data_IF_546191528552
#
_entry.id   IF_546191528552
#
_cell.length_a   1.000
_cell.length_b   1.000
_cell.length_c   1.000
_cell.angle_alpha   90.00
_cell.angle_beta   90.00
_cell.angle_gamma   90.00
#
_symmetry.space_group_name_H-M   'P 1'
#
loop_
_entity.id
_entity.type
_entity.pdbx_description
1 polymer ?
#
# COMPACT_ATOMS: atom_id res chain seq x y z
N UNK A 1 -13.98 26.73 -57.69
CA UNK A 1 -15.27 26.73 -56.85
C UNK A 1 -14.64 25.84 -55.40
N UNK A 2 -15.39 26.63 -54.55
CA UNK A 2 -15.10 25.96 -52.85
C UNK A 2 -15.98 24.53 -52.91
N UNK A 3 -15.90 24.28 -51.53
CA UNK A 3 -16.67 22.98 -51.33
C UNK A 3 -18.15 23.69 -50.62
N UNK A 4 -17.70 24.52 -50.15
CA UNK A 4 -18.86 25.74 -49.19
C UNK A 4 -19.01 26.56 -49.83
N UNK A 5 -19.97 27.30 -50.16
CA UNK A 5 -20.20 28.32 -51.32
C UNK A 5 -21.52 29.02 -49.98
N UNK A 6 -21.27 30.01 -49.45
CA UNK A 6 -22.00 31.14 -48.59
C UNK A 6 -23.17 31.93 -49.67
N UNK A 7 -23.61 32.18 -49.66
CA UNK A 7 -25.23 33.25 -50.77
C UNK A 7 -25.78 33.97 -49.94
N UNK A 8 -26.53 34.89 -50.18
CA UNK A 8 -27.22 35.20 -49.39
C UNK A 8 -28.84 35.13 -49.67
N UNK A 9 -29.27 34.80 -48.82
CA UNK A 9 -31.18 34.44 -48.57
C UNK A 9 -31.63 35.22 -49.87
N UNK A 10 -32.15 34.77 -51.11
CA UNK A 10 -32.56 35.31 -52.07
C UNK A 10 -34.37 35.55 -51.86
N UNK A 11 -34.90 34.31 -51.30
CA UNK A 11 -35.91 34.69 -50.85
C UNK A 11 -36.09 34.27 -49.31
N UNK A 12 -36.83 35.20 -48.30
CA UNK A 12 -37.15 34.91 -46.85
C UNK A 12 -38.83 34.38 -46.86
N UNK A 13 -39.14 33.15 -46.26
CA UNK A 13 -40.63 33.53 -45.58
C UNK A 13 -41.29 34.75 -44.75
N UNK A 14 -41.99 34.78 -45.16
CA UNK A 14 -42.70 36.17 -44.65
C UNK A 14 -43.11 35.63 -43.44
N UNK A 15 -43.29 36.61 -42.29
CA UNK A 15 -44.24 36.34 -40.73
C UNK A 15 -44.12 37.39 -39.56
N UNK A 16 -42.72 37.07 -39.65
CA UNK A 16 -42.35 38.09 -38.25
C UNK A 16 -41.26 38.54 -37.82
N UNK A 17 -40.72 39.54 -38.84
CA UNK A 17 -39.47 41.11 -39.02
C UNK A 17 -39.79 41.76 -39.43
N UNK A 18 -39.29 43.10 -38.72
CA UNK A 18 -39.78 44.18 -39.24
C UNK A 18 -38.74 45.02 -40.38
N UNK A 19 -37.98 44.20 -40.93
CA UNK A 19 -36.84 43.93 -42.48
C UNK A 19 -36.05 43.38 -42.44
N UNK A 20 -35.29 43.00 -43.55
CA UNK A 20 -34.57 41.79 -44.11
C UNK A 20 -33.19 42.15 -43.03
N UNK A 21 -32.51 42.99 -42.17
CA UNK A 21 -31.56 43.20 -41.54
C UNK A 21 -32.15 42.10 -40.27
N UNK A 22 -33.23 41.95 -39.61
CA UNK A 22 -33.48 41.17 -38.35
C UNK A 22 -33.75 39.47 -38.65
N UNK A 23 -34.23 39.47 -39.58
CA UNK A 23 -33.69 38.11 -40.00
C UNK A 23 -32.83 36.97 -39.13
N UNK A 24 -32.94 36.02 -38.37
CA UNK A 24 -32.15 34.99 -37.53
C UNK A 24 -30.92 34.46 -39.17
N UNK A 25 -31.62 34.16 -39.99
CA UNK A 25 -30.94 33.39 -41.59
C UNK A 25 -30.45 34.93 -41.99
N UNK A 26 -29.43 35.38 -42.06
CA UNK A 26 -28.85 36.47 -43.65
C UNK A 26 -28.23 35.79 -44.96
N UNK A 27 -27.42 34.31 -43.93
CA UNK A 27 -26.62 33.25 -45.64
C UNK A 27 -27.55 32.41 -45.32
N UNK A 28 -27.01 31.66 -46.61
CA UNK A 28 -27.56 30.02 -46.91
C UNK A 28 -26.07 29.36 -47.22
N UNK A 29 -25.76 28.51 -46.74
CA UNK A 29 -24.49 27.73 -47.28
C UNK A 29 -24.78 26.66 -48.16
N UNK A 30 -24.44 25.95 -49.26
CA UNK A 30 -24.52 25.13 -50.25
C UNK A 30 -23.21 24.53 -50.10
N UNK A 31 -23.61 23.17 -50.07
CA UNK A 31 -22.37 22.17 -49.43
C UNK A 31 -22.32 21.38 -50.90
N UNK A 32 -21.02 21.15 -51.34
CA UNK A 32 -20.45 20.30 -52.80
C UNK A 32 -19.76 19.15 -52.44
N UNK A 33 -19.72 18.01 -53.06
CA UNK A 33 -18.59 17.30 -52.77
C UNK A 33 -18.58 16.32 -53.78
N UNK A 34 -17.42 15.60 -54.25
CA UNK A 34 -17.12 15.13 -55.70
C UNK A 34 -17.71 13.50 -55.59
N UNK A 35 -18.35 12.92 -56.70
CA UNK A 35 -18.66 11.82 -56.62
C UNK A 35 -17.46 10.73 -56.53
N UNK A 36 -18.04 9.61 -57.49
CA UNK A 36 -16.74 8.82 -57.15
C UNK A 36 -16.42 8.55 -58.50
N UNK A 37 -16.56 9.43 -59.51
CA UNK A 37 -15.59 9.80 -61.03
C UNK A 37 -15.10 11.23 -60.97
N UNK A 38 -15.15 11.98 -59.75
CA UNK A 38 -14.54 13.47 -59.27
C UNK A 38 -15.17 14.53 -59.91
N UNK A 39 -16.83 14.42 -60.25
CA UNK A 39 -17.46 15.19 -60.81
C UNK A 39 -18.52 16.26 -59.81
N UNK A 40 -18.55 17.53 -59.26
CA UNK A 40 -18.73 18.19 -57.93
C UNK A 40 -20.38 18.00 -57.98
N UNK A 41 -20.88 17.03 -57.08
CA UNK A 41 -22.52 17.19 -56.83
C UNK A 41 -22.91 18.14 -55.83
N UNK A 42 -23.99 18.43 -55.61
CA UNK A 42 -24.71 19.16 -54.21
C UNK A 42 -24.84 18.03 -53.39
N UNK A 43 -24.41 18.40 -52.21
CA UNK A 43 -25.27 17.63 -51.30
C UNK A 43 -25.94 18.02 -50.04
N UNK A 44 -26.71 17.74 -49.23
CA UNK A 44 -27.27 17.82 -47.93
C UNK A 44 -25.98 18.30 -46.53
N UNK A 45 -26.36 19.01 -45.70
CA UNK A 45 -25.48 19.02 -44.63
C UNK A 45 -24.86 18.05 -44.11
N UNK A 46 -26.02 17.55 -43.87
CA UNK A 46 -25.57 16.01 -42.96
C UNK A 46 -24.54 15.19 -43.90
N UNK A 47 -24.69 15.03 -45.12
CA UNK A 47 -23.77 13.87 -46.12
C UNK A 47 -22.53 14.90 -46.03
N UNK A 48 -22.48 15.94 -46.34
CA UNK A 48 -20.96 16.74 -45.80
C UNK A 48 -20.51 16.83 -44.95
N UNK A 49 -21.21 17.04 -43.39
CA UNK A 49 -20.53 16.19 -42.24
C UNK A 49 -20.00 15.08 -41.99
N UNK A 50 -20.84 14.16 -42.66
CA UNK A 50 -20.22 12.86 -42.67
C UNK A 50 -18.84 12.93 -43.40
N UNK A 51 -19.44 12.74 -44.30
CA UNK A 51 -18.03 12.87 -45.49
C UNK A 51 -17.13 13.58 -45.12
N UNK A 52 -16.83 14.56 -44.42
CA UNK A 52 -15.63 15.45 -43.87
C UNK A 52 -15.34 14.91 -42.50
N UNK A 53 -16.08 14.25 -41.87
CA UNK A 53 -16.01 13.88 -40.20
C UNK A 53 -15.76 15.00 -39.66
N UNK A 54 -17.24 16.05 -39.88
CA UNK A 54 -16.78 17.29 -38.93
C UNK A 54 -18.11 17.68 -38.43
N UNK A 55 -17.92 18.25 -37.05
CA UNK A 55 -18.93 18.18 -36.37
C UNK A 55 -20.06 19.90 -36.47
N UNK A 56 -21.18 20.22 -36.36
CA UNK A 56 -21.92 20.75 -36.67
C UNK A 56 -21.55 22.20 -36.32
N UNK A 57 -20.86 22.03 -34.94
CA UNK A 57 -20.42 23.16 -34.82
C UNK A 57 -19.24 24.10 -35.35
N UNK A 58 -17.84 22.68 -35.60
CA UNK A 58 -16.99 23.00 -36.30
C UNK A 58 -17.00 23.30 -37.78
N UNK A 59 -18.41 23.18 -38.16
CA UNK A 59 -18.72 23.45 -39.51
C UNK A 59 -19.87 24.73 -39.83
N UNK A 60 -20.51 24.99 -38.81
CA UNK A 60 -20.92 26.45 -38.04
C UNK A 60 -20.07 27.72 -38.16
N UNK A 61 -19.00 27.24 -37.64
CA UNK A 61 -17.79 28.18 -37.22
C UNK A 61 -16.78 28.93 -38.36
N UNK A 62 -16.88 27.54 -39.73
CA UNK A 62 -16.18 27.41 -40.47
C UNK A 62 -16.70 28.62 -41.56
N UNK A 63 -18.10 28.55 -41.89
CA UNK A 63 -19.33 29.21 -42.29
C UNK A 63 -19.30 30.48 -42.16
N UNK A 64 -19.37 31.00 -40.83
CA UNK A 64 -19.05 32.36 -40.14
C UNK A 64 -17.85 32.71 -40.15
N UNK A 65 -16.64 31.98 -40.24
CA UNK A 65 -15.31 33.03 -40.70
C UNK A 65 -15.49 33.21 -41.90
N UNK A 66 -16.20 32.49 -43.06
CA UNK A 66 -16.11 32.69 -44.45
C UNK A 66 -17.63 34.03 -44.84
N UNK A 67 -18.27 34.19 -43.62
CA UNK A 67 -19.56 35.25 -44.28
C UNK A 67 -18.94 36.60 -43.68
N UNK A 68 -18.05 36.58 -42.86
CA UNK A 68 -17.64 37.78 -41.97
C UNK A 68 -16.20 38.01 -42.76
N UNK A 69 -15.97 39.47 -43.08
CA UNK A 69 -14.44 40.08 -43.28
C UNK A 69 -13.33 40.14 -42.61
N UNK A 70 -13.46 38.95 -41.45
CA UNK A 70 -13.19 39.10 -39.64
C UNK A 70 -12.15 37.73 -40.11
N UNK A 71 -10.47 37.86 -40.37
CA UNK A 71 -9.63 37.25 -39.68
C UNK A 71 -9.57 36.59 -38.80
N UNK A 72 -10.24 35.51 -37.80
CA UNK A 72 -10.03 34.82 -36.82
C UNK A 72 -8.28 34.92 -36.58
N UNK A 73 -8.40 35.48 -34.88
CA UNK A 73 -7.50 35.67 -34.60
C UNK A 73 -7.10 34.69 -32.76
N UNK A 74 -6.14 33.41 -33.35
CA UNK A 74 -6.03 32.57 -32.37
C UNK A 74 -5.82 32.98 -31.09
N UNK A 75 -6.40 33.05 -29.93
CA UNK A 75 -6.31 33.20 -28.60
C UNK A 75 -5.93 32.46 -27.82
N UNK A 76 -5.47 31.18 -27.80
CA UNK A 76 -4.78 30.18 -27.13
C UNK A 76 -3.80 30.29 -26.72
N UNK A 77 -3.05 31.29 -26.39
CA UNK A 77 -1.57 31.95 -26.14
C UNK A 77 -1.39 32.83 -24.63
N UNK A 78 -3.16 33.38 -24.62
CA UNK A 78 -3.45 34.40 -23.74
C UNK A 78 -2.94 33.34 -22.29
N UNK A 79 -1.79 33.78 -21.15
CA UNK A 79 -1.65 33.87 -20.32
C UNK A 79 -2.79 34.51 -19.08
N UNK A 80 -3.35 33.58 -18.74
CA UNK A 80 -4.28 34.34 -17.45
C UNK A 80 -3.69 34.71 -16.30
N UNK A 81 -3.98 35.56 -16.07
CA UNK A 81 -3.13 36.30 -14.64
C UNK A 81 -3.41 35.46 -13.26
N UNK A 82 -2.89 34.84 -12.86
CA UNK A 82 -3.33 33.70 -11.16
C UNK A 82 -4.15 34.81 -10.73
N UNK A 83 -5.44 33.75 -10.54
CA UNK A 83 -6.46 34.57 -9.11
C UNK A 83 -5.83 34.67 -8.08
N UNK A 84 -4.93 34.21 -7.72
CA UNK A 84 -4.50 34.37 -6.40
C UNK A 84 -3.12 34.65 -6.47
N UNK A 85 -2.84 35.79 -5.36
CA UNK A 85 -1.79 36.46 -5.44
C UNK A 85 -0.07 35.56 -4.67
N UNK A 86 1.09 35.99 -4.80
CA UNK A 86 2.16 35.47 -4.15
C UNK A 86 2.15 35.67 -2.27
N UNK A 87 1.30 36.75 -1.97
CA UNK A 87 0.73 36.37 -0.66
C UNK A 87 -0.07 35.53 0.16
N UNK A 88 -1.05 35.43 -0.86
CA UNK A 88 -2.20 34.41 -0.51
C UNK A 88 -1.41 33.09 -0.42
N UNK A 89 -0.65 32.66 -1.70
CA UNK A 89 0.67 31.35 -1.08
C UNK A 89 1.19 31.62 0.10
N UNK A 90 1.88 32.49 0.11
CA UNK A 90 3.14 32.91 1.49
C UNK A 90 1.93 32.24 3.10
N UNK A 91 0.65 33.04 3.00
CA UNK A 91 -0.42 32.74 4.25
C UNK A 91 -0.59 31.51 4.33
N UNK A 92 -0.36 30.53 3.30
CA UNK A 92 -0.80 29.31 2.53
C UNK A 92 0.53 28.14 3.86
N UNK A 93 1.58 28.99 3.47
CA UNK A 93 2.82 28.63 3.45
C UNK A 93 3.26 28.59 5.61
N UNK A 94 2.85 29.71 6.04
CA UNK A 94 2.83 30.05 7.27
C UNK A 94 2.12 28.99 7.75
N UNK A 95 0.39 29.11 7.46
CA UNK A 95 0.11 28.07 8.15
C UNK A 95 0.31 26.54 7.83
N UNK A 96 0.79 26.07 7.29
CA UNK A 96 0.96 24.77 6.91
C UNK A 96 2.24 24.71 7.83
N UNK A 97 3.56 25.21 8.13
CA UNK A 97 4.41 25.33 8.73
C UNK A 97 4.22 25.37 10.51
N UNK A 98 2.71 25.97 10.75
CA UNK A 98 2.81 26.10 12.19
C UNK A 98 2.30 24.48 12.79
N UNK A 99 1.76 23.78 11.50
CA UNK A 99 1.37 22.04 12.05
C UNK A 99 2.76 21.77 12.50
N UNK A 100 2.48 20.35 13.51
CA UNK A 100 3.48 19.78 14.02
C UNK A 100 3.57 18.94 13.12
N UNK A 101 4.80 17.76 13.00
CA UNK A 101 5.40 17.01 12.01
C UNK A 101 6.02 15.85 12.80
N UNK A 102 6.19 14.64 12.31
CA UNK A 102 6.80 13.83 12.54
C UNK A 102 6.91 12.63 11.77
N UNK A 103 8.56 12.45 11.82
CA UNK A 103 9.33 11.24 11.57
C UNK A 103 9.16 10.23 11.57
N UNK A 104 9.00 8.87 10.10
CA UNK A 104 8.53 7.61 11.02
C UNK A 104 9.90 6.68 11.49
N UNK A 105 8.98 6.34 12.39
CA UNK A 105 10.13 5.48 13.11
C UNK A 105 10.44 4.14 12.90
N UNK A 106 10.45 3.63 11.65
CA UNK A 106 10.44 2.51 11.46
C UNK A 106 11.24 2.00 9.90
N UNK A 107 11.35 3.35 9.10
CA UNK A 107 11.50 3.46 8.22
C UNK A 107 13.00 4.60 7.58
N UNK A 108 14.03 4.03 7.72
CA UNK A 108 15.17 4.96 7.47
C UNK A 108 15.57 5.55 6.21
N UNK A 109 14.56 5.06 5.50
CA UNK A 109 14.45 5.30 4.10
C UNK A 109 14.13 6.54 3.44
N UNK A 110 13.10 6.69 4.42
CA UNK A 110 11.88 8.01 3.75
C UNK A 110 11.92 9.15 4.62
N UNK A 111 12.84 10.64 4.09
CA UNK A 111 12.88 12.01 4.65
C UNK A 111 10.90 12.32 4.78
N UNK A 112 10.18 12.28 4.57
CA UNK A 112 8.75 12.02 4.40
C UNK A 112 8.84 12.59 6.11
N UNK A 113 7.78 13.83 6.40
CA UNK A 113 7.00 14.15 7.80
C UNK A 113 5.98 13.83 7.42
N UNK A 114 5.27 13.46 8.73
CA UNK A 114 3.81 13.47 8.39
C UNK A 114 3.18 13.69 9.87
N UNK A 115 1.82 14.66 9.27
CA UNK A 115 0.77 15.39 9.77
C UNK A 115 0.40 14.48 10.66
N UNK A 116 -0.62 14.45 11.72
CA UNK A 116 -1.45 13.48 12.86
C UNK A 116 -2.65 13.09 11.41
N UNK A 117 -2.72 11.80 11.84
CA UNK A 117 -3.62 11.12 11.19
C UNK A 117 -5.34 11.44 10.91
N UNK A 118 -5.64 12.18 12.30
CA UNK A 118 -6.89 13.19 12.41
C UNK A 118 -6.67 14.44 11.50
N UNK A 119 -5.94 14.47 10.60
CA UNK A 119 -5.68 15.97 9.60
C UNK A 119 -6.15 15.30 7.96
N UNK A 120 -6.49 16.11 7.19
CA UNK A 120 -6.57 16.01 6.22
C UNK A 120 -6.60 17.38 5.55
N UNK A 121 -6.37 17.37 4.11
CA UNK A 121 -6.64 18.76 3.31
C UNK A 121 -7.25 19.14 3.43
N UNK A 122 -8.27 18.65 3.90
CA UNK A 122 -9.73 19.73 3.98
C UNK A 122 -9.99 20.19 5.10
N UNK A 123 -9.21 19.24 6.20
CA UNK A 123 -9.71 19.76 7.71
C UNK A 123 -8.69 20.83 8.03
N UNK A 124 -7.17 21.12 7.21
CA UNK A 124 -6.16 22.07 6.84
C UNK A 124 -6.63 23.16 6.59
N UNK A 125 -7.45 23.01 5.28
CA UNK A 125 -8.51 24.16 4.96
C UNK A 125 -9.47 24.82 5.60
N UNK A 126 -10.11 24.11 6.08
CA UNK A 126 -11.11 24.61 6.92
C UNK A 126 -10.22 25.53 8.24
N UNK A 127 -9.15 25.03 8.97
CA UNK A 127 -8.26 25.23 9.78
C UNK A 127 -7.97 26.94 9.34
N UNK A 128 -7.39 26.72 8.23
CA UNK A 128 -6.70 27.76 7.29
C UNK A 128 -7.67 29.00 7.38
N UNK A 129 -8.84 29.14 6.91
CA UNK A 129 -10.23 29.90 6.93
C UNK A 129 -10.40 30.18 8.50
N UNK A 130 -10.16 29.50 9.19
CA UNK A 130 -10.58 29.93 10.82
C UNK A 130 -9.52 30.88 11.11
N UNK A 131 -8.16 31.01 10.65
CA UNK A 131 -6.95 31.52 10.99
C UNK A 131 -6.93 32.99 10.07
N UNK A 132 -7.62 32.42 8.97
CA UNK A 132 -7.47 33.94 8.33
C UNK A 132 -9.14 34.11 7.47
N UNK A 133 -10.09 34.94 8.22
CA UNK A 133 -11.43 34.82 7.73
C UNK A 133 -11.43 35.15 6.69
N UNK A 134 -10.64 36.43 6.25
CA UNK A 134 -10.79 36.95 4.82
C UNK A 134 -10.38 36.90 4.21
N UNK A 135 -9.32 35.46 3.62
CA UNK A 135 -9.01 34.54 2.64
C UNK A 135 -9.67 34.36 1.90
N UNK A 136 -9.96 34.47 0.62
CA UNK A 136 -10.14 33.78 -0.44
C UNK A 136 -10.00 32.69 -0.96
N UNK A 137 -8.88 31.74 -0.10
CA UNK A 137 -8.20 30.98 -1.04
C UNK A 137 -9.26 30.04 -0.90
N UNK A 138 -8.97 28.94 -2.17
CA UNK A 138 -10.26 27.86 -2.46
C UNK A 138 -8.97 26.81 -1.91
N UNK A 139 -10.02 25.85 -1.43
CA UNK A 139 -9.41 24.17 -1.46
C UNK A 139 -8.35 23.57 -2.35
N UNK A 140 -8.79 24.00 -3.81
CA UNK A 140 -7.69 23.77 -4.72
C UNK A 140 -6.56 24.38 -4.79
N UNK A 141 -6.78 25.20 -4.63
CA UNK A 141 -5.23 26.59 -4.36
C UNK A 141 -4.14 25.65 -2.90
N UNK A 142 -5.62 25.74 -1.81
CA UNK A 142 -4.58 25.16 -0.77
C UNK A 142 -3.69 23.79 -0.88
N UNK A 143 -4.86 22.99 -1.84
CA UNK A 143 -4.22 21.43 -1.72
C UNK A 143 -2.75 21.54 -3.01
N UNK A 144 -2.91 22.61 -3.86
CA UNK A 144 -1.97 22.57 -4.73
C UNK A 144 -0.26 23.54 -4.33
N UNK A 145 -0.94 24.54 -3.37
CA UNK A 145 0.75 24.88 -2.22
C UNK A 145 1.43 23.64 -1.52
N UNK A 146 0.25 23.26 -1.13
CA UNK A 146 0.32 21.98 0.38
C UNK A 146 1.24 21.03 -0.67
N UNK A 147 0.95 20.38 -1.98
CA UNK A 147 1.22 19.59 -2.47
C UNK A 147 2.52 19.64 -3.56
N UNK A 148 3.06 21.27 -4.26
CA UNK A 148 4.30 21.44 -4.61
C UNK A 148 5.18 22.17 -3.83
N UNK A 149 4.93 23.13 -2.72
CA UNK A 149 5.71 23.29 -1.26
C UNK A 149 5.89 22.20 -1.09
N UNK A 150 5.29 21.51 -0.07
CA UNK A 150 5.52 20.33 0.62
C UNK A 150 5.51 18.89 0.37
N UNK A 151 6.01 18.59 -0.85
CA UNK A 151 6.52 17.03 -1.52
C UNK A 151 6.25 15.91 -0.37
N UNK A 152 7.46 16.05 0.72
CA UNK A 152 7.73 15.37 1.71
C UNK A 152 6.80 15.83 2.89
N UNK A 153 5.34 16.19 2.98
CA UNK A 153 5.04 15.98 4.02
C UNK A 153 3.49 15.19 3.16
N UNK A 154 3.15 14.40 4.52
CA UNK A 154 2.06 13.27 3.84
C UNK A 154 1.05 13.73 5.33
N UNK A 155 0.02 12.79 5.41
CA UNK A 155 -1.04 12.30 6.74
C UNK A 155 -0.44 10.84 6.86
N UNK A 156 -0.42 11.23 7.99
CA UNK A 156 0.28 9.67 8.72
C UNK A 156 -1.09 8.58 8.16
N UNK A 157 -1.41 7.88 8.20
CA UNK A 157 -2.86 6.11 8.81
C UNK A 157 -2.21 6.18 10.61
N UNK A 158 -2.96 5.98 11.07
CA UNK A 158 -3.21 5.13 12.75
C UNK A 158 -2.03 4.36 12.37
N UNK A 159 -0.95 4.73 13.58
CA UNK A 159 0.11 3.58 13.52
C UNK A 159 -0.50 2.20 13.65
N UNK A 160 0.09 0.89 13.54
CA UNK A 160 -0.33 -0.14 13.95
C UNK A 160 1.39 -0.60 14.07
N UNK A 161 1.57 -1.53 14.95
CA UNK A 161 2.57 -2.13 15.39
C UNK A 161 3.88 -0.85 16.14
N UNK A 162 3.68 -0.49 16.89
CA UNK A 162 4.51 0.63 17.53
C UNK A 162 5.54 -0.33 18.74
N UNK A 163 6.86 -0.39 18.77
CA UNK A 163 7.32 -1.02 19.83
C UNK A 163 6.88 0.31 20.93
N UNK A 164 6.34 -0.49 22.22
CA UNK A 164 5.90 -0.36 23.33
C UNK A 164 6.86 0.29 23.93
N UNK A 165 8.40 -0.18 24.23
CA UNK A 165 9.40 0.32 24.65
C UNK A 165 9.87 2.00 24.44
N UNK A 166 9.30 1.93 22.73
CA UNK A 166 9.87 3.43 22.66
C UNK A 166 8.88 4.90 22.56
N UNK A 167 7.28 4.10 22.64
CA UNK A 167 6.58 4.58 22.89
C UNK A 167 6.36 5.22 24.42
N UNK A 168 7.08 4.52 25.42
CA UNK A 168 7.07 4.98 26.86
C UNK A 168 8.52 5.82 26.95
N UNK A 169 9.27 5.61 25.94
CA UNK A 169 10.62 6.44 26.62
C UNK A 169 10.12 7.80 26.30
N UNK A 170 9.48 7.48 24.65
CA UNK A 170 9.41 8.88 24.03
C UNK A 170 8.20 9.79 24.97
N UNK A 171 7.51 9.15 25.72
CA UNK A 171 6.27 9.75 26.65
C UNK A 171 7.78 10.64 27.72
N UNK A 172 8.66 9.94 28.21
CA UNK A 172 9.07 10.44 29.48
C UNK A 172 10.13 11.56 28.85
N UNK A 173 10.63 11.47 27.70
CA UNK A 173 11.34 12.64 26.91
C UNK A 173 10.60 14.31 26.94
N UNK A 174 9.43 13.68 26.66
CA UNK A 174 8.41 15.15 26.44
C UNK A 174 8.83 16.25 27.46
N UNK A 175 8.56 15.72 28.54
CA UNK A 175 8.18 16.68 29.92
C UNK A 175 9.60 17.46 29.88
N UNK A 176 10.93 17.09 29.48
CA UNK A 176 12.33 17.57 29.74
C UNK A 176 12.59 17.44 30.90
N UNK A 177 12.51 16.53 31.86
CA UNK A 177 13.14 16.47 33.56
C UNK A 177 14.25 16.01 33.42
N UNK A 178 14.79 15.19 34.75
CA UNK A 178 16.03 14.61 34.81
C UNK A 178 15.77 13.15 34.12
N UNK A 179 14.83 12.73 34.13
CA UNK A 179 14.37 11.55 33.59
C UNK A 179 14.75 11.35 31.95
N UNK A 180 14.28 12.97 31.22
CA UNK A 180 14.55 12.86 29.57
C UNK A 180 16.21 12.40 28.80
N UNK A 181 16.82 12.53 29.65
CA UNK A 181 18.53 12.54 29.31
C UNK A 181 18.71 10.98 29.68
N UNK A 182 18.37 10.43 30.79
CA UNK A 182 18.52 8.88 30.47
C UNK A 182 17.77 8.19 29.61
N UNK A 183 16.25 9.10 29.28
CA UNK A 183 15.04 8.04 28.48
C UNK A 183 15.89 7.79 27.30
N UNK A 184 16.72 8.96 26.99
CA UNK A 184 16.98 9.84 25.20
C UNK A 184 18.03 8.33 25.42
N UNK A 185 19.23 8.36 26.23
CA UNK A 185 20.29 7.17 25.97
C UNK A 185 19.72 5.46 25.80
N UNK A 186 18.54 5.34 26.57
CA UNK A 186 17.63 4.08 26.78
C UNK A 186 17.49 4.25 24.99
N UNK A 187 16.38 4.94 24.63
CA UNK A 187 16.11 5.02 23.17
C UNK A 187 16.84 4.84 22.21
N UNK A 188 17.99 5.80 22.34
CA UNK A 188 19.29 5.60 21.84
C UNK A 188 19.90 3.85 21.37
N UNK A 189 20.37 3.56 23.10
CA UNK A 189 20.38 2.25 22.99
C UNK A 189 20.07 1.31 22.42
N UNK A 190 18.55 1.41 22.87
CA UNK A 190 17.60 0.36 22.03
C UNK A 190 17.88 0.35 21.00
N UNK A 191 17.48 1.52 20.00
CA UNK A 191 17.85 1.74 18.38
C UNK A 191 19.07 1.01 17.92
N UNK A 192 20.27 0.85 18.90
CA UNK A 192 21.22 0.62 18.16
C UNK A 192 21.47 -1.28 18.19
N UNK A 193 20.64 -1.42 19.50
CA UNK A 193 20.72 -3.00 19.41
C UNK A 193 19.86 -3.44 18.25
N UNK A 194 18.33 -2.97 17.88
CA UNK A 194 17.53 -2.76 16.81
C UNK A 194 18.22 -3.33 15.64
N UNK A 195 18.87 -2.37 15.42
CA UNK A 195 19.64 -1.55 14.04
C UNK A 195 20.92 -3.12 13.84
N UNK A 196 21.99 -3.18 14.92
CA UNK A 196 22.55 -4.59 15.31
C UNK A 196 22.27 -5.79 14.56
N UNK A 197 20.89 -6.17 15.33
CA UNK A 197 19.93 -7.59 15.10
C UNK A 197 19.86 -7.51 13.78
N UNK A 198 19.36 -6.18 13.15
CA UNK A 198 18.74 -6.56 11.76
C UNK A 198 19.91 -6.54 10.68
N UNK A 199 20.96 -5.88 11.35
CA UNK A 199 22.38 -6.15 10.14
C UNK A 199 22.87 -7.32 10.42
N UNK A 200 23.02 -8.13 11.62
CA UNK A 200 23.70 -9.34 11.58
C UNK A 200 22.22 -10.19 10.93
N UNK A 201 21.13 -10.24 10.92
CA UNK A 201 20.18 -11.46 10.39
C UNK A 201 20.53 -11.14 8.95
N UNK A 202 20.55 -9.75 8.33
CA UNK A 202 20.92 -9.87 7.02
C UNK A 202 22.64 -10.17 6.56
N UNK A 203 23.27 -10.08 7.50
CA UNK A 203 24.48 -10.97 7.21
C UNK A 203 24.49 -12.63 6.92
N UNK A 204 23.94 -12.89 7.66
CA UNK A 204 23.56 -14.25 7.72
C UNK A 204 22.86 -14.76 6.78
N UNK A 205 22.21 -14.23 6.53
CA UNK A 205 20.95 -14.34 5.33
C UNK A 205 22.06 -14.28 3.56
N UNK A 206 22.72 -13.59 3.67
CA UNK A 206 23.66 -13.27 2.87
C UNK A 206 24.58 -13.95 2.41
N UNK A 207 25.38 -14.60 3.66
CA UNK A 207 26.62 -15.66 3.46
C UNK A 207 25.68 -17.02 3.72
N UNK A 208 24.16 -17.28 3.67
CA UNK A 208 23.67 -18.19 3.69
C UNK A 208 23.64 -18.91 2.34
N UNK A 209 23.58 -17.71 1.28
CA UNK A 209 23.57 -18.21 -0.13
C UNK A 209 24.71 -17.87 -1.01
N UNK A 210 25.57 -18.08 -0.68
CA UNK A 210 26.91 -17.90 -0.74
C UNK A 210 27.20 -19.65 -1.45
N UNK A 211 27.56 -19.79 -2.36
CA UNK A 211 27.80 -21.50 -2.89
C UNK A 211 28.32 -22.37 -2.08
N UNK A 212 29.27 -22.15 -0.93
CA UNK A 212 30.30 -22.95 -0.14
C UNK A 212 29.92 -22.66 1.13
N UNK A 213 28.33 -22.47 1.52
CA UNK A 213 27.76 -21.90 2.33
C UNK A 213 27.71 -23.19 3.24
N UNK A 214 27.93 -23.47 4.21
CA UNK A 214 27.31 -24.87 5.19
C UNK A 214 26.46 -24.69 6.05
N UNK A 215 26.00 -23.18 6.21
CA UNK A 215 24.91 -22.75 7.31
C UNK A 215 24.02 -22.51 6.46
N UNK A 216 22.51 -22.83 6.92
CA UNK A 216 21.11 -22.35 6.70
C UNK A 216 20.56 -21.53 7.50
N UNK A 217 19.94 -20.62 6.70
CA UNK A 217 19.74 -19.62 7.89
C UNK A 217 18.06 -19.36 7.13
N UNK A 218 17.38 -19.94 8.99
CA UNK A 218 16.05 -19.37 8.57
C UNK A 218 15.33 -18.33 9.59
N UNK A 219 14.12 -18.08 8.98
CA UNK A 219 12.99 -17.04 9.78
C UNK A 219 11.86 -17.47 9.95
N UNK A 220 10.94 -17.27 11.18
CA UNK A 220 10.04 -17.63 11.89
C UNK A 220 9.41 -16.92 12.45
N UNK A 221 7.92 -16.89 12.43
CA UNK A 221 7.20 -15.90 12.74
C UNK A 221 5.45 -16.20 12.50
N UNK A 222 4.78 -16.39 13.22
CA UNK A 222 3.47 -16.46 13.36
C UNK A 222 1.94 -15.40 13.22
N UNK A 223 1.64 -15.32 12.13
CA UNK A 223 0.49 -14.61 11.20
C UNK A 223 -0.58 -14.16 12.44
N UNK A 224 -1.01 -12.98 12.33
CA UNK A 224 -2.31 -12.52 13.20
C UNK A 224 -2.96 -13.50 12.83
N UNK A 225 -4.11 -13.91 13.46
CA UNK A 225 -5.03 -14.94 13.84
C UNK A 225 -5.99 -14.64 12.32
N UNK A 226 -6.21 -15.33 11.24
CA UNK A 226 -7.24 -15.32 9.74
C UNK A 226 -8.19 -16.28 10.64
N UNK A 227 -9.41 -14.74 10.26
CA UNK A 227 -11.19 -15.92 10.44
C UNK A 227 -11.20 -16.26 9.12
N UNK A 228 -11.69 -17.50 9.11
CA UNK A 228 -13.02 -17.73 7.95
C UNK A 228 -14.34 -17.61 8.47
N UNK A 229 -15.34 -17.73 6.84
CA UNK A 229 -16.98 -16.51 7.19
C UNK A 229 -17.07 -15.45 7.01
N UNK A 230 -16.09 -15.38 6.01
CA UNK A 230 -16.35 -13.33 5.69
C UNK A 230 -17.43 -12.92 5.21
N UNK A 231 -18.48 -12.65 6.12
CA UNK A 231 -19.96 -12.53 5.35
C UNK A 231 -20.06 -11.17 5.55
N UNK A 232 -20.86 -10.36 5.11
CA UNK A 232 -20.60 -8.56 5.28
C UNK A 232 -21.95 -8.44 6.06
N UNK A 233 -22.90 -9.38 6.73
CA UNK A 233 -23.68 -8.44 6.64
C UNK A 233 -23.52 -8.31 8.69
N UNK A 234 -23.99 -7.28 9.06
CA UNK A 234 -23.53 -7.36 10.61
C UNK A 234 -23.90 -7.97 11.82
N UNK A 235 -24.84 -9.29 11.79
CA UNK A 235 -24.63 -10.21 12.95
C UNK A 235 -23.36 -10.82 12.43
N UNK A 236 -22.75 -11.06 11.95
CA UNK A 236 -21.16 -11.67 11.92
C UNK A 236 -20.16 -10.99 12.85
N UNK A 237 -20.82 -10.07 13.50
CA UNK A 237 -19.52 -9.56 14.65
C UNK A 237 -20.25 -9.91 15.97
N UNK A 238 -21.59 -10.88 16.32
CA UNK A 238 -21.80 -11.73 17.13
C UNK A 238 -21.78 -13.04 17.01
N UNK A 239 -21.34 -13.13 16.02
CA UNK A 239 -20.85 -14.91 15.96
C UNK A 239 -19.40 -15.28 15.64
N UNK A 240 -19.44 -16.40 16.75
CA UNK A 240 -17.91 -17.23 16.45
C UNK A 240 -17.15 -17.69 15.21
N UNK A 241 -16.32 -17.01 14.80
CA UNK A 241 -15.30 -16.97 13.54
C UNK A 241 -14.38 -18.08 13.95
N UNK A 242 -14.33 -19.16 13.11
CA UNK A 242 -13.17 -20.05 12.90
C UNK A 242 -11.55 -19.52 12.69
N UNK A 243 -10.90 -19.64 13.84
CA UNK A 243 -9.43 -19.32 14.05
C UNK A 243 -8.91 -20.46 12.87
N UNK A 244 -8.50 -19.41 12.07
CA UNK A 244 -7.12 -20.83 11.16
C UNK A 244 -5.66 -19.69 11.82
N UNK A 245 -4.81 -20.73 11.92
CA UNK A 245 -3.45 -20.19 12.67
C UNK A 245 -2.28 -20.44 11.26
N UNK A 246 -1.25 -19.85 10.94
CA UNK A 246 -0.50 -19.57 9.73
C UNK A 246 1.15 -19.44 10.44
N UNK A 247 1.67 -20.34 10.62
CA UNK A 247 3.23 -20.07 10.91
C UNK A 247 4.13 -20.51 10.06
N UNK A 248 4.79 -19.14 9.53
CA UNK A 248 5.32 -18.96 8.26
C UNK A 248 7.39 -19.54 8.68
N UNK A 249 7.86 -20.59 8.34
CA UNK A 249 9.40 -20.97 8.23
C UNK A 249 9.75 -20.42 7.11
N UNK A 250 10.50 -18.98 7.00
CA UNK A 250 11.47 -18.57 5.74
C UNK A 250 12.55 -19.13 5.70
N UNK A 251 13.28 -19.87 4.39
CA UNK A 251 14.44 -20.29 4.35
C UNK A 251 15.27 -19.42 3.34
N UNK A 252 15.92 -18.58 4.15
CA UNK A 252 16.98 -17.43 3.56
C UNK A 252 17.59 -18.04 2.12
N UNK A 253 18.13 -18.96 2.38
CA UNK A 253 19.12 -20.16 1.39
C UNK A 253 18.54 -20.19 -0.22
N UNK A 254 17.23 -20.05 0.04
CA UNK A 254 16.39 -20.50 -1.12
C UNK A 254 14.86 -19.97 -1.08
N UNK A 255 14.87 -19.00 -0.51
CA UNK A 255 13.97 -17.91 -0.75
C UNK A 255 12.18 -18.32 -0.28
N UNK A 256 12.19 -19.87 -0.04
CA UNK A 256 10.87 -20.02 -0.14
C UNK A 256 10.26 -20.07 1.58
N UNK A 257 9.34 -20.07 1.46
CA UNK A 257 8.13 -19.78 2.72
C UNK A 257 7.36 -21.11 2.84
N UNK A 258 7.37 -21.68 4.01
CA UNK A 258 6.75 -23.02 4.10
C UNK A 258 5.45 -22.59 5.56
N UNK A 259 4.40 -22.37 4.94
CA UNK A 259 3.26 -22.00 5.83
C UNK A 259 2.42 -23.15 6.31
N UNK A 260 3.16 -23.65 7.52
CA UNK A 260 1.97 -24.23 8.50
C UNK A 260 0.96 -23.65 8.80
N UNK A 261 -0.12 -24.58 7.98
CA UNK A 261 -1.38 -24.11 8.47
C UNK A 261 -2.22 -24.94 9.61
N UNK A 262 -3.10 -24.40 10.21
CA UNK A 262 -3.91 -25.58 10.92
C UNK A 262 -5.01 -24.22 11.27
N UNK A 263 -6.10 -24.93 11.86
CA UNK A 263 -7.53 -23.89 12.75
C UNK A 263 -7.75 -24.24 14.01
N UNK A 264 -8.22 -23.43 14.85
CA UNK A 264 -8.15 -24.10 16.52
C UNK A 264 -9.34 -25.30 16.88
N UNK A 265 -9.37 -25.86 15.65
CA UNK A 265 -10.23 -27.12 16.16
C UNK A 265 -8.87 -28.38 16.06
N UNK A 266 -8.43 -27.76 15.61
CA UNK A 266 -7.07 -29.24 15.49
C UNK A 266 -5.79 -29.16 16.87
N UNK A 267 -5.33 -27.47 17.04
CA UNK A 267 -4.41 -27.39 17.96
C UNK A 267 -4.89 -25.87 18.34
N UNK A 268 -4.24 -25.49 19.68
CA UNK A 268 -4.10 -23.82 19.90
C UNK A 268 -2.90 -23.68 19.60
N UNK A 269 -1.77 -22.16 20.05
CA UNK A 269 -1.26 -21.50 19.12
C UNK A 269 -0.09 -21.30 19.77
N UNK A 270 0.07 -21.74 20.64
CA UNK A 270 1.29 -21.79 21.88
C UNK A 270 2.35 -22.56 21.25
N UNK A 271 3.78 -22.58 22.81
CA UNK A 271 4.87 -22.91 22.08
C UNK A 271 5.23 -24.62 21.63
N UNK A 272 4.17 -25.26 21.85
CA UNK A 272 3.98 -26.71 21.50
C UNK A 272 3.65 -26.70 19.84
N UNK A 273 2.71 -26.36 19.54
CA UNK A 273 2.15 -25.61 18.07
C UNK A 273 3.19 -25.56 17.83
N UNK A 274 3.97 -24.51 17.86
CA UNK A 274 5.04 -23.69 16.97
C UNK A 274 6.19 -24.33 17.37
N UNK A 275 6.69 -25.34 18.29
CA UNK A 275 8.06 -26.23 18.17
C UNK A 275 7.45 -27.48 17.29
N UNK A 276 6.08 -27.91 17.33
CA UNK A 276 5.80 -29.16 16.58
C UNK A 276 5.91 -28.85 14.49
N UNK A 277 5.16 -27.62 14.49
CA UNK A 277 5.90 -26.77 12.80
C UNK A 277 7.23 -26.62 12.45
N UNK A 278 7.81 -26.80 13.64
CA UNK A 278 9.48 -26.48 13.29
C UNK A 278 9.73 -27.59 12.66
N UNK A 279 9.78 -28.35 14.01
CA UNK A 279 10.35 -29.94 13.78
C UNK A 279 9.54 -30.63 12.46
N UNK A 280 8.65 -30.22 12.12
CA UNK A 280 7.92 -30.84 10.77
C UNK A 280 8.46 -30.49 10.01
N UNK A 281 8.51 -28.77 9.60
CA UNK A 281 9.70 -27.95 8.40
C UNK A 281 11.06 -28.92 8.51
N UNK A 282 11.91 -28.85 10.13
CA UNK A 282 13.07 -29.40 9.43
C UNK A 282 13.31 -30.71 9.35
N UNK A 283 12.33 -31.36 9.63
CA UNK A 283 11.97 -33.10 9.19
C UNK A 283 12.14 -32.99 7.28
N UNK A 284 11.64 -32.36 7.09
CA UNK A 284 10.96 -32.19 5.37
C UNK A 284 12.66 -32.42 4.63
N UNK A 285 13.62 -32.45 4.77
CA UNK A 285 14.60 -32.81 4.56
C UNK A 285 15.24 -31.45 3.02
N UNK A 286 14.75 -30.51 3.44
CA UNK A 286 14.56 -29.38 2.69
C UNK A 286 16.10 -28.72 2.47
N UNK A 287 17.15 -28.74 3.12
CA UNK A 287 18.51 -28.50 3.37
C UNK A 287 19.24 -29.72 3.57
N UNK A 288 20.26 -29.71 2.80
CA UNK A 288 21.35 -30.81 3.64
C UNK A 288 22.95 -30.28 4.71
N UNK A 289 22.31 -29.22 4.83
CA UNK A 289 23.01 -28.28 5.69
C UNK A 289 23.36 -28.29 7.07
N UNK A 290 23.77 -28.85 7.66
CA UNK A 290 23.82 -29.57 9.08
C UNK A 290 24.02 -28.12 10.79
N UNK A 291 24.61 -27.14 9.58
CA UNK A 291 24.40 -26.14 11.11
C UNK A 291 23.08 -24.98 10.79
N UNK A 292 22.13 -24.46 11.51
CA UNK A 292 21.52 -24.00 11.01
C UNK A 292 21.41 -22.37 11.96
N UNK A 293 21.05 -21.01 11.54
CA UNK A 293 20.42 -19.83 12.16
C UNK A 293 19.35 -19.99 11.79
N UNK A 294 18.61 -19.69 13.32
CA UNK A 294 17.40 -19.23 13.29
C UNK A 294 16.84 -17.96 13.53
N UNK A 295 15.97 -16.86 13.10
CA UNK A 295 15.80 -15.80 13.37
C UNK A 295 14.18 -15.68 13.90
N UNK A 296 13.86 -14.94 15.37
CA UNK A 296 12.28 -14.98 14.83
C UNK A 296 12.47 -13.70 15.67
N UNK A 297 10.95 -13.63 16.36
CA UNK A 297 10.62 -12.34 17.30
C UNK A 297 11.12 -12.81 18.71
N UNK A 298 11.05 -11.85 19.65
CA UNK A 298 11.66 -12.23 21.14
C UNK A 298 10.33 -12.46 22.00
N UNK A 299 9.39 -12.98 21.72
CA UNK A 299 8.08 -13.56 22.00
C UNK A 299 8.22 -14.87 23.12
N UNK A 300 8.16 -14.69 24.17
CA UNK A 300 8.29 -15.78 25.51
C UNK A 300 7.69 -16.98 25.34
N UNK A 301 5.90 -16.59 24.96
CA UNK A 301 5.17 -17.87 24.81
C UNK A 301 5.35 -18.36 23.67
N UNK A 302 5.85 -18.14 22.53
CA UNK A 302 5.69 -18.74 21.84
C UNK A 302 7.12 -18.71 20.77
N UNK A 303 8.31 -18.32 21.04
CA UNK A 303 9.69 -19.17 20.42
C UNK A 303 10.92 -18.51 21.85
N UNK A 304 10.50 -18.14 22.31
CA UNK A 304 11.10 -17.67 23.62
C UNK A 304 11.25 -18.82 25.15
N UNK A 305 11.02 -19.95 24.77
CA UNK A 305 10.85 -21.20 25.31
C UNK A 305 11.08 -22.30 25.71
N UNK A 306 11.17 -23.27 27.03
CA UNK A 306 11.36 -24.34 26.95
C UNK A 306 11.76 -25.33 25.90
N UNK A 307 10.28 -25.21 25.10
CA UNK A 307 9.56 -26.17 24.21
C UNK A 307 10.73 -25.79 22.84
N UNK A 308 10.94 -24.37 22.46
CA UNK A 308 11.93 -24.42 21.09
C UNK A 308 13.11 -24.87 21.70
N UNK A 309 13.70 -24.73 23.21
CA UNK A 309 14.97 -25.53 23.46
C UNK A 309 15.39 -26.83 23.35
N UNK A 310 14.19 -27.67 24.12
CA UNK A 310 13.98 -28.70 23.95
C UNK A 310 14.24 -29.42 22.16
N UNK A 311 13.07 -28.85 21.28
CA UNK A 311 13.70 -29.49 20.03
C UNK A 311 15.19 -29.07 19.31
N UNK A 312 15.44 -27.35 20.08
CA UNK A 312 16.98 -28.01 19.18
C UNK A 312 18.18 -28.85 20.05
N UNK A 313 17.58 -29.06 21.44
CA UNK A 313 18.55 -30.29 21.61
C UNK A 313 18.60 -31.25 21.07
N UNK A 314 17.11 -32.01 21.08
CA UNK A 314 16.67 -33.17 20.47
C UNK A 314 17.24 -33.20 19.03
N UNK A 315 17.35 -32.02 18.12
CA UNK A 315 17.92 -32.25 16.88
C UNK A 315 19.39 -32.41 16.73
N UNK A 316 20.07 -32.01 17.69
CA UNK A 316 21.15 -32.02 17.55
C UNK A 316 21.74 -33.50 18.21
N UNK A 317 21.37 -33.79 19.38
CA UNK A 317 21.60 -34.67 20.11
C UNK A 317 21.13 -36.05 19.20
N UNK A 318 20.40 -35.97 18.22
CA UNK A 318 19.83 -36.89 17.21
C UNK A 318 20.84 -36.99 16.05
N UNK A 319 21.62 -36.15 15.82
CA UNK A 319 22.74 -35.91 14.58
C UNK A 319 21.89 -35.63 13.51
N UNK A 320 20.74 -34.73 13.34
CA UNK A 320 20.01 -33.87 12.50
C UNK A 320 21.03 -32.90 11.88
N UNK A 321 21.18 -32.04 12.91
CA UNK A 321 22.46 -31.06 12.92
C UNK A 321 23.32 -31.08 14.23
N UNK A 322 24.73 -30.33 13.46
CA UNK A 322 26.00 -30.23 14.16
C UNK A 322 25.69 -28.90 15.25
N UNK A 323 25.16 -27.83 14.53
CA UNK A 323 24.98 -26.50 15.12
C UNK A 323 23.29 -26.00 15.08
N UNK A 324 23.21 -25.28 16.28
CA UNK A 324 21.69 -24.65 15.79
C UNK A 324 21.85 -23.45 16.63
N UNK A 325 22.05 -22.18 16.03
CA UNK A 325 21.68 -20.72 16.63
C UNK A 325 20.54 -20.04 16.52
N UNK A 326 19.92 -19.45 17.70
CA UNK A 326 18.42 -18.64 17.50
C UNK A 326 18.89 -17.32 18.09
N UNK A 327 18.79 -16.52 17.03
CA UNK A 327 19.09 -15.00 17.16
C UNK A 327 17.24 -14.77 17.46
N UNK A 328 17.37 -13.42 18.70
CA UNK A 328 15.85 -12.87 18.77
C UNK A 328 15.98 -11.24 18.22
N UNK A 329 15.15 -10.81 17.76
CA UNK A 329 14.91 -9.52 16.86
C UNK A 329 14.20 -9.14 18.61
N UNK A 330 14.54 -7.52 18.33
CA UNK A 330 14.05 -6.45 18.81
C UNK A 330 12.50 -6.24 19.26
N UNK A 331 12.11 -6.65 20.23
CA UNK A 331 10.61 -6.34 19.65
C UNK A 331 10.00 -4.86 19.60
N UNK A 332 9.45 -5.17 18.91
CA UNK A 332 8.66 -3.65 17.96
C UNK A 332 9.71 -3.33 17.02
N UNK A 333 10.47 -3.88 16.62
CA UNK A 333 11.83 -3.57 15.64
C UNK A 333 11.86 -4.80 14.71
N UNK A 334 10.94 -6.20 15.01
CA UNK A 334 10.98 -7.12 14.31
C UNK A 334 10.77 -7.31 12.31
N UNK A 335 11.64 -7.20 11.76
CA UNK A 335 11.34 -6.96 10.22
C UNK A 335 11.77 -8.28 9.61
N UNK A 336 11.23 -9.16 10.33
CA UNK A 336 11.56 -10.70 9.63
C UNK A 336 11.13 -10.67 8.22
N UNK A 337 11.18 -11.19 7.25
CA UNK A 337 11.04 -11.59 5.78
C UNK A 337 9.51 -12.78 6.20
N UNK A 338 9.69 -12.85 7.28
CA UNK A 338 7.81 -13.66 6.89
C UNK A 338 6.70 -12.67 7.49
N UNK A 339 6.99 -11.31 7.98
CA UNK A 339 6.42 -10.04 8.10
C UNK A 339 5.92 -9.97 6.31
N UNK A 340 6.67 -9.59 5.38
CA UNK A 340 7.08 -9.57 4.26
C UNK A 340 5.80 -10.54 3.35
N UNK A 341 5.71 -11.53 3.60
CA UNK A 341 4.88 -13.05 3.17
C UNK A 341 3.46 -12.00 3.52
N UNK A 342 3.35 -11.91 5.37
CA UNK A 342 1.91 -11.64 5.85
C UNK A 342 1.13 -10.63 5.02
N UNK A 343 2.30 -9.34 4.26
CA UNK A 343 1.52 -8.70 4.35
C UNK A 343 0.90 -8.73 2.56
N UNK A 344 1.57 -9.60 1.83
CA UNK A 344 1.02 -10.08 0.54
C UNK A 344 -0.60 -10.82 0.81
N UNK A 345 -0.30 -11.98 2.16
CA UNK A 345 -1.55 -12.46 2.18
C UNK A 345 -2.51 -11.85 2.62
N UNK A 346 -2.27 -10.70 3.57
CA UNK A 346 -3.29 -10.07 4.28
C UNK A 346 -4.06 -9.10 2.62
N UNK A 347 -2.96 -8.32 1.97
CA UNK A 347 -3.43 -7.96 0.62
C UNK A 347 -4.26 -8.95 0.04
N UNK A 348 -3.96 -9.95 0.03
CA UNK A 348 -4.93 -10.89 -1.15
C UNK A 348 -6.30 -11.49 -0.35
N UNK A 349 -6.18 -11.53 0.57
CA UNK A 349 -6.95 -12.21 2.08
C UNK A 349 -8.45 -10.70 1.46
N UNK A 350 -8.22 -9.50 1.71
CA UNK A 350 -8.96 -8.27 1.33
C UNK A 350 -9.81 -8.28 0.55
N UNK A 351 -9.17 -9.34 -0.61
CA UNK A 351 -10.11 -9.38 -2.38
C UNK A 351 -10.85 -10.79 -2.24
N UNK A 352 -10.58 -11.72 -1.41
CA UNK A 352 -11.04 -12.98 -1.35
C UNK A 352 -11.91 -13.25 -0.22
N UNK A 353 -13.25 -13.71 -0.54
CA UNK A 353 -14.37 -14.23 0.92
C UNK A 353 -13.60 -15.93 0.46
N UNK A 354 -13.35 -16.14 1.98
CA UNK A 354 -12.59 -17.52 2.05
C UNK A 354 -13.94 -17.82 3.36
N UNK A 355 -14.79 -18.59 2.80
CA UNK A 355 -15.52 -19.46 3.88
C UNK A 355 -15.48 -20.61 4.77
N UNK A 356 -14.13 -21.37 4.33
CA UNK A 356 -13.59 -22.40 4.79
C UNK A 356 -11.90 -22.26 4.85
N UNK A 357 -11.21 -23.43 5.91
CA UNK A 357 -10.06 -23.05 5.99
C UNK A 357 -9.46 -23.15 4.51
N UNK A 358 -9.36 -24.45 3.67
CA UNK A 358 -9.55 -24.81 2.50
C UNK A 358 -9.32 -23.66 1.23
N UNK A 359 -10.02 -22.45 1.59
CA UNK A 359 -10.20 -20.79 0.98
C UNK A 359 -9.34 -20.25 1.47
N UNK A 360 -8.63 -20.64 2.66
CA UNK A 360 -7.24 -19.53 3.38
C UNK A 360 -6.35 -20.02 2.03
N UNK A 361 -6.02 -21.51 1.84
CA UNK A 361 -5.14 -21.81 1.24
C UNK A 361 -4.83 -21.78 0.20
N UNK A 362 -5.92 -21.17 -0.69
CA UNK A 362 -6.02 -20.46 -2.30
C UNK A 362 -5.37 -19.22 -2.17
N UNK A 363 -6.04 -18.61 -0.77
CA UNK A 363 -5.84 -16.77 -0.68
C UNK A 363 -4.01 -17.01 -0.74
N UNK A 364 -3.58 -17.79 0.23
CA UNK A 364 -1.65 -18.41 0.38
C UNK A 364 -1.44 -18.64 -0.70
N UNK A 365 -1.53 -19.44 -1.34
CA UNK A 365 -0.81 -19.53 -2.76
C UNK A 365 -1.09 -18.64 -3.75
N UNK A 366 -1.78 -17.88 -3.64
CA UNK A 366 -2.30 -16.99 -4.70
C UNK A 366 -1.89 -15.70 -4.27
N UNK A 367 -1.23 -15.54 -3.40
CA UNK A 367 -0.53 -14.39 -2.61
C UNK A 367 0.82 -13.78 -3.37
N UNK A 368 1.27 -14.87 -4.06
CA UNK A 368 2.84 -14.44 -4.28
C UNK A 368 2.65 -14.97 -6.02
N UNK A 369 3.37 -14.23 -7.02
CA UNK A 369 3.32 -15.08 -8.52
C UNK A 369 4.32 -15.85 -8.78
N UNK A 370 5.56 -15.44 -7.60
CA UNK A 370 6.55 -16.74 -8.14
C UNK A 370 6.63 -18.01 -7.47
N UNK A 371 5.20 -18.04 -6.62
CA UNK A 371 5.44 -19.69 -6.49
C UNK A 371 6.45 -20.06 -5.26
N UNK A 372 6.40 -19.27 -4.40
CA UNK A 372 7.42 -19.34 -3.30
C UNK A 372 6.79 -19.84 -1.90
N UNK A 373 5.69 -19.69 -1.93
CA UNK A 373 4.46 -19.95 -0.42
C UNK A 373 4.34 -21.89 -0.89
N UNK A 374 4.78 -22.54 -0.32
CA UNK A 374 4.48 -24.32 0.17
C UNK A 374 3.50 -24.29 1.43
N UNK A 375 2.49 -24.70 1.29
CA UNK A 375 1.75 -25.41 2.47
C UNK A 375 1.63 -26.39 3.47
N UNK A 376 2.17 -26.43 4.24
CA UNK A 376 2.37 -27.42 5.35
C UNK A 376 1.46 -27.88 6.17
N UNK A 377 0.37 -28.30 6.04
CA UNK A 377 -0.88 -28.91 6.44
C UNK A 377 -0.76 -29.45 7.96
N UNK A 378 -0.92 -28.66 9.20
CA UNK A 378 -0.94 -29.61 10.15
C UNK A 378 -2.35 -30.42 10.63
N UNK A 379 -1.68 -31.66 11.26
CA UNK A 379 -2.98 -32.35 11.76
C UNK A 379 -3.08 -32.50 13.14
N UNK A 380 -3.91 -33.02 13.90
CA UNK A 380 -3.87 -32.70 15.47
C UNK A 380 -2.78 -33.84 15.75
N UNK A 381 -2.51 -34.75 15.06
CA UNK A 381 -1.11 -35.98 15.53
C UNK A 381 -0.13 -35.44 14.82
N UNK A 382 0.13 -34.64 14.12
CA UNK A 382 1.08 -33.61 14.31
C UNK A 382 1.42 -32.56 15.73
N UNK A 383 0.89 -32.52 16.52
CA UNK A 383 1.21 -31.42 17.57
C UNK A 383 1.21 -32.50 18.54
N UNK A 384 2.91 -31.97 19.13
CA UNK A 384 3.07 -33.07 20.25
C UNK A 384 2.94 -32.02 21.29
N UNK A 385 3.05 -32.70 22.56
CA UNK A 385 3.15 -32.30 24.26
C UNK A 385 5.03 -32.09 24.23
N UNK A 386 5.41 -31.04 23.54
CA UNK A 386 7.13 -30.68 24.00
C UNK A 386 7.08 -30.27 24.98
N UNK A 387 6.70 -29.91 25.44
CA UNK A 387 6.21 -29.05 26.95
C UNK A 387 6.57 -30.62 28.23
N UNK A 388 5.59 -31.33 28.02
CA UNK A 388 5.48 -32.88 29.18
C UNK A 388 7.16 -33.05 28.65
N UNK A 389 8.02 -33.52 26.97
CA UNK A 389 9.03 -33.91 26.77
C UNK A 389 10.18 -32.57 27.63
N UNK A 390 10.04 -31.65 27.72
CA UNK A 390 10.24 -30.65 27.92
C UNK A 390 10.88 -30.74 29.34
N UNK A 391 9.98 -30.63 30.08
CA UNK A 391 9.59 -31.19 32.00
C UNK A 391 10.91 -31.78 32.08
N UNK A 392 10.66 -33.06 31.51
CA UNK A 392 11.66 -34.35 31.68
C UNK A 392 13.16 -34.23 31.71
N UNK A 393 13.76 -33.42 30.70
CA UNK A 393 14.78 -33.34 30.71
C UNK A 393 15.33 -31.94 30.79
N UNK A 394 14.97 -30.78 31.14
CA UNK A 394 15.38 -29.74 31.31
C UNK A 394 14.83 -28.92 32.78
N UNK A 395 14.23 -29.53 33.38
CA UNK A 395 13.65 -29.22 34.67
C UNK A 395 14.62 -30.44 35.82
N UNK A 396 16.05 -29.54 35.80
CA UNK A 396 16.77 -30.90 36.45
C UNK A 396 15.87 -30.42 38.29
N UNK A 397 15.71 -31.11 39.44
CA UNK A 397 15.31 -30.97 40.16
C UNK A 397 16.86 -30.54 41.01
#
# INVERSE_FOLDING_TARGET
MGLIQVTDVKRRRHGLYKGARYSHRQTTAHYRNLDGEGNIVIVCKSTFMNTFNLTKKHLDTIIKGKSAEVIYKDMRTRTTSSKFTKNDRRFVKEHINSIPREESHSRAKSAKKYMSPHLNTNRLHKAFLLKYPESLVTYNFYRRVLKEDFPNVSFRAPRSDICRKCDSLNYEIKPQGERSRTATLELELHHRKAEAATLLMKTDIASSQMPDSTVSVLSMDLEQVMFVQTLTHSEMFYMRQLSCHNLSINFGDNKRFYMCFWHEGLAGRGGNEVASCLLRVLNMGISHKRNIVVWSDNCLVQNKNKMIVFIYMFLVSSGHFDTIEHGYLVNGHSLLQCNRGFALIKKRKRKCASMVPEGLHHVILSSTHTGRFEIVDMCQKMFFDIQAAADKVLNIK
#
